data_IF_989179826520
#
_entry.id   IF_989179826520
#
_cell.length_a   1.000
_cell.length_b   1.000
_cell.length_c   1.000
_cell.angle_alpha   90.00
_cell.angle_beta   90.00
_cell.angle_gamma   90.00
#
_symmetry.space_group_name_H-M   'P 1'
#
loop_
_entity.id
_entity.type
_entity.pdbx_description
1 polymer ?
#
# COMPACT_ATOMS: atom_id res chain seq x y z
N UNK A 1 -1.13 0.79 -26.69
CA UNK A 1 -1.33 0.12 -25.70
C UNK A 1 -1.22 -1.40 -25.93
N UNK A 2 -0.41 -2.13 -24.82
CA UNK A 2 -0.65 -4.11 -25.17
C UNK A 2 -1.85 -4.58 -25.07
N UNK A 3 -2.72 -4.81 -26.11
CA UNK A 3 -3.93 -5.27 -25.72
C UNK A 3 -4.04 -6.35 -24.64
N UNK A 4 -2.76 -7.37 -24.98
CA UNK A 4 -2.66 -8.99 -24.23
C UNK A 4 -2.76 -9.02 -23.44
N UNK A 5 -2.27 -7.91 -22.57
CA UNK A 5 -2.49 -7.43 -21.02
C UNK A 5 -3.68 -7.55 -20.48
N UNK A 6 -4.48 -6.42 -21.37
CA UNK A 6 -6.02 -6.81 -20.83
C UNK A 6 -6.54 -7.46 -20.67
N UNK A 7 -6.44 -8.52 -21.96
CA UNK A 7 -6.93 -9.65 -21.96
C UNK A 7 -6.95 -11.12 -20.96
N UNK A 8 -5.89 -10.93 -20.61
CA UNK A 8 -5.03 -11.91 -19.29
C UNK A 8 -5.92 -11.48 -18.61
N UNK A 9 -5.73 -10.10 -18.33
CA UNK A 9 -5.61 -9.21 -16.56
C UNK A 9 -7.70 -9.86 -16.19
N UNK A 10 -8.41 -9.78 -17.30
CA UNK A 10 -9.88 -9.91 -17.69
C UNK A 10 -10.10 -11.81 -17.45
N UNK A 11 -9.31 -12.40 -17.89
CA UNK A 11 -9.36 -13.22 -17.94
C UNK A 11 -9.14 -14.05 -16.43
N UNK A 12 -8.23 -13.81 -15.90
CA UNK A 12 -7.89 -13.31 -14.02
C UNK A 12 -8.77 -13.15 -13.21
N UNK A 13 -9.50 -11.90 -13.42
CA UNK A 13 -10.47 -11.58 -12.71
C UNK A 13 -11.64 -12.44 -12.65
N UNK A 14 -11.94 -13.02 -14.19
CA UNK A 14 -13.27 -13.93 -14.20
C UNK A 14 -13.97 -14.84 -13.38
N UNK A 15 -12.28 -15.21 -13.13
CA UNK A 15 -11.85 -16.83 -11.90
C UNK A 15 -11.92 -16.57 -10.31
N UNK A 16 -11.84 -15.11 -9.84
CA UNK A 16 -11.58 -15.06 -8.66
C UNK A 16 -13.22 -14.84 -7.92
N UNK A 17 -13.41 -14.87 -7.01
CA UNK A 17 -14.15 -14.94 -5.44
C UNK A 17 -14.56 -13.23 -5.83
N UNK A 18 -15.96 -13.12 -5.34
CA UNK A 18 -16.48 -11.53 -5.63
C UNK A 18 -15.43 -11.00 -4.86
N UNK A 19 -15.14 -11.39 -3.34
CA UNK A 19 -14.50 -11.08 -2.23
C UNK A 19 -13.10 -10.26 -1.94
N UNK A 20 -12.52 -11.15 -3.81
CA UNK A 20 -11.13 -10.85 -4.57
C UNK A 20 -11.38 -9.68 -5.38
N UNK A 21 -12.57 -9.43 -5.97
CA UNK A 21 -12.15 -8.45 -6.88
C UNK A 21 -12.10 -7.35 -6.08
N UNK A 22 -12.64 -6.65 -4.98
CA UNK A 22 -12.54 -5.49 -4.28
C UNK A 22 -11.06 -4.98 -4.06
N UNK A 23 -10.36 -6.54 -3.84
CA UNK A 23 -8.81 -6.23 -3.07
C UNK A 23 -8.24 -5.93 -4.63
N UNK A 24 -8.64 -6.08 -5.60
CA UNK A 24 -7.75 -5.80 -6.73
C UNK A 24 -7.86 -4.90 -7.76
N UNK A 25 -9.45 -4.49 -7.18
CA UNK A 25 -9.81 -3.36 -7.78
C UNK A 25 -8.94 -1.62 -6.64
N UNK A 26 -8.83 -2.29 -5.60
CA UNK A 26 -8.61 -1.23 -4.28
C UNK A 26 -6.79 -1.34 -5.17
N UNK A 27 -6.38 -2.31 -5.50
CA UNK A 27 -4.86 -2.63 -5.99
C UNK A 27 -4.05 -1.40 -6.93
N UNK A 28 -4.99 -2.10 -8.21
CA UNK A 28 -5.23 -0.89 -9.28
C UNK A 28 -5.45 0.32 -8.78
N UNK A 29 -6.41 1.06 -8.24
CA UNK A 29 -6.79 2.19 -8.00
C UNK A 29 -5.35 2.81 -7.49
N UNK A 30 -4.65 2.34 -5.91
CA UNK A 30 -3.29 2.24 -5.67
C UNK A 30 -2.17 2.44 -6.48
N UNK A 31 -2.34 1.76 -7.89
CA UNK A 31 -1.29 1.84 -8.89
C UNK A 31 -1.06 3.26 -9.33
N UNK A 32 -2.54 3.79 -9.61
CA UNK A 32 -3.47 4.60 -10.72
C UNK A 32 -3.11 6.21 -9.50
N UNK A 33 -3.37 5.84 -8.31
CA UNK A 33 -2.53 7.14 -7.46
C UNK A 33 -1.77 7.41 -7.56
N UNK A 34 -0.04 6.21 -7.21
CA UNK A 34 0.78 6.72 -7.47
C UNK A 34 1.66 7.50 -8.84
N UNK A 35 1.19 6.54 -9.75
CA UNK A 35 1.16 7.68 -11.18
C UNK A 35 0.31 8.94 -11.38
N UNK A 36 -0.61 9.17 -10.48
CA UNK A 36 -0.88 10.53 -10.37
C UNK A 36 -0.56 11.98 -9.40
N UNK A 37 -0.61 11.03 -8.35
CA UNK A 37 0.27 11.92 -7.70
C UNK A 37 1.46 12.47 -7.45
N UNK A 38 2.12 14.12 -7.65
CA UNK A 38 3.37 14.67 -7.52
C UNK A 38 4.16 14.07 -6.61
N UNK A 39 5.25 14.02 -7.05
CA UNK A 39 6.63 13.43 -5.96
C UNK A 39 6.61 13.90 -4.67
N UNK A 40 5.48 14.92 -4.58
CA UNK A 40 5.28 15.85 -3.24
C UNK A 40 4.59 15.01 -2.41
N UNK A 41 5.49 14.76 -1.29
CA UNK A 41 4.33 13.77 0.31
C UNK A 41 2.60 14.49 0.24
N UNK A 42 2.27 13.36 0.00
CA UNK A 42 0.24 13.84 0.61
C UNK A 42 0.32 14.50 1.76
N UNK A 43 -0.52 15.67 2.19
CA UNK A 43 -0.89 16.03 3.46
C UNK A 43 -0.90 14.67 4.15
N UNK A 44 -1.46 13.90 4.06
CA UNK A 44 -1.09 12.36 5.11
C UNK A 44 0.02 12.41 5.25
N UNK A 45 0.91 11.77 4.70
CA UNK A 45 2.69 11.50 4.18
C UNK A 45 3.39 12.20 5.43
N UNK A 46 3.18 13.70 5.57
CA UNK A 46 3.63 14.76 5.96
C UNK A 46 3.03 14.80 7.46
N UNK A 47 1.75 14.47 7.44
CA UNK A 47 1.42 14.11 9.06
C UNK A 47 1.65 13.06 9.60
N UNK A 48 2.05 12.09 8.81
CA UNK A 48 2.78 11.12 9.73
C UNK A 48 4.07 10.97 9.52
N UNK A 49 4.91 11.67 8.79
CA UNK A 49 6.59 11.89 9.38
C UNK A 49 6.45 12.95 10.44
N UNK A 50 5.68 13.94 10.80
CA UNK A 50 6.12 14.72 11.65
C UNK A 50 5.29 14.54 12.67
N UNK A 51 4.57 13.26 12.94
CA UNK A 51 3.78 12.27 13.94
C UNK A 51 5.00 11.47 14.58
N UNK A 52 5.95 10.62 13.41
CA UNK A 52 7.06 10.19 13.71
C UNK A 52 8.50 10.85 14.52
N UNK A 53 8.10 12.61 14.09
CA UNK A 53 9.41 12.96 14.18
C UNK A 53 9.45 13.18 16.11
N UNK A 54 7.80 13.86 16.13
CA UNK A 54 6.80 13.77 17.35
C UNK A 54 7.36 12.87 18.64
N UNK A 55 7.72 12.25 18.01
CA UNK A 55 7.30 10.57 19.10
C UNK A 55 8.79 9.92 18.92
N UNK A 56 9.45 10.16 18.53
CA UNK A 56 10.86 10.04 18.41
C UNK A 56 11.31 8.64 17.95
N UNK A 57 10.41 8.35 16.57
CA UNK A 57 10.06 7.26 15.77
C UNK A 57 10.95 7.75 14.47
N UNK A 58 11.18 9.11 14.07
CA UNK A 58 12.33 9.29 13.32
C UNK A 58 13.44 8.53 12.60
N UNK A 59 14.07 7.93 13.59
CA UNK A 59 15.21 6.94 13.82
C UNK A 59 15.26 5.70 13.17
N UNK A 60 14.09 5.03 13.14
CA UNK A 60 13.42 3.82 12.69
C UNK A 60 13.69 3.31 11.56
N UNK A 61 14.13 2.18 11.26
CA UNK A 61 13.96 1.85 9.83
C UNK A 61 12.75 1.14 9.58
N UNK A 62 12.56 0.75 8.34
CA UNK A 62 11.11 -0.49 7.87
C UNK A 62 11.20 -1.59 8.90
N UNK A 63 12.87 -2.44 9.02
CA UNK A 63 13.06 -3.31 9.51
C UNK A 63 13.08 -3.34 11.11
N UNK A 64 12.99 -2.10 11.81
CA UNK A 64 12.74 -2.49 13.26
C UNK A 64 11.03 -2.32 13.35
N UNK A 65 10.18 -1.36 12.67
CA UNK A 65 8.97 -1.13 12.53
C UNK A 65 8.46 -2.85 12.20
N UNK A 66 8.86 -3.31 11.40
CA UNK A 66 8.52 -4.88 11.39
C UNK A 66 8.88 -5.50 12.81
N UNK A 67 9.81 -5.31 13.01
CA UNK A 67 10.21 -6.56 14.23
C UNK A 67 9.02 -5.76 15.69
N UNK A 68 9.02 -4.29 16.13
CA UNK A 68 8.10 -4.06 17.11
C UNK A 68 6.88 -4.69 16.62
N UNK A 69 5.85 -4.54 15.40
CA UNK A 69 4.69 -5.14 15.61
C UNK A 69 4.95 -6.29 15.43
N UNK A 70 5.49 -7.45 14.82
CA UNK A 70 5.55 -8.76 15.30
C UNK A 70 6.23 -9.35 16.63
N UNK A 71 6.54 -8.80 17.49
CA UNK A 71 7.28 -8.80 18.97
C UNK A 71 5.49 -8.36 19.83
N UNK A 72 4.99 -7.19 19.64
CA UNK A 72 3.33 -7.46 19.41
C UNK A 72 2.40 -7.80 19.43
N UNK A 73 2.45 -8.68 17.94
CA UNK A 73 1.46 -9.83 17.85
C UNK A 73 1.87 -10.85 18.47
N UNK A 74 3.19 -11.10 18.94
CA UNK A 74 3.46 -12.83 19.76
C UNK A 74 3.29 -11.78 21.01
N UNK A 75 2.60 -11.12 21.64
CA UNK A 75 2.14 -11.03 23.06
C UNK A 75 1.02 -10.22 22.97
N UNK A 76 -0.07 -10.77 22.31
CA UNK A 76 -1.69 -10.57 22.24
C UNK A 76 -2.05 -11.81 22.01
#
# INVERSE_FOLDING_TARGET
MNNQGITQLLSVIGQLPEDRITEILDFARFLLWQETVPEEATPFERWAEEIAKSKGFSALTEKDIVQIVHEGRRAA
#
